data_IF_298236895761
#
_entry.id   IF_298236895761
#
_cell.length_a   1.000
_cell.length_b   1.000
_cell.length_c   1.000
_cell.angle_alpha   90.00
_cell.angle_beta   90.00
_cell.angle_gamma   90.00
#
_symmetry.space_group_name_H-M   'P 1'
#
loop_
_entity.id
_entity.type
_entity.pdbx_description
1 polymer ?
#
# COMPACT_ATOMS: atom_id res chain seq x y z
N UNK A 1 -3.95 -4.23 8.39
CA UNK A 1 -4.26 -3.17 9.20
C UNK A 1 -2.60 -3.49 9.90
N UNK A 2 -2.12 -2.68 10.41
CA UNK A 2 -0.73 -3.20 11.47
C UNK A 2 -0.75 -1.75 12.56
N UNK A 3 -0.01 -1.75 13.38
CA UNK A 3 0.51 -0.81 14.35
C UNK A 3 1.98 -0.56 14.26
N UNK A 4 2.62 -0.90 12.55
CA UNK A 4 3.46 -0.26 12.40
C UNK A 4 3.14 1.01 11.26
N UNK A 5 1.78 1.13 10.81
CA UNK A 5 1.82 1.85 9.42
C UNK A 5 2.68 3.09 9.10
N UNK A 6 3.09 3.72 9.89
CA UNK A 6 3.86 5.10 9.50
C UNK A 6 5.31 4.09 8.60
N UNK A 7 5.94 3.45 9.69
CA UNK A 7 7.10 2.80 9.64
C UNK A 7 7.04 1.58 8.05
N UNK A 8 6.05 0.93 8.16
CA UNK A 8 5.53 0.80 6.59
C UNK A 8 5.54 1.32 5.52
N UNK A 9 4.76 2.66 5.16
CA UNK A 9 4.38 3.34 4.84
C UNK A 9 6.18 4.09 4.12
N UNK A 10 6.55 4.65 4.99
CA UNK A 10 8.43 4.76 4.69
C UNK A 10 9.16 3.81 4.09
N UNK A 11 8.60 2.78 4.79
CA UNK A 11 9.54 1.94 4.01
C UNK A 11 8.89 1.42 2.36
N UNK A 12 7.86 1.59 1.95
CA UNK A 12 6.96 1.55 1.00
C UNK A 12 8.03 2.91 0.18
N UNK A 13 7.97 4.03 0.23
CA UNK A 13 7.40 5.06 -0.03
C UNK A 13 10.08 4.94 -0.99
N UNK A 14 10.57 4.29 0.28
CA UNK A 14 11.86 4.47 0.12
C UNK A 14 12.12 3.36 -0.63
N UNK A 15 11.85 2.06 -0.59
CA UNK A 15 12.26 1.04 -0.83
C UNK A 15 11.76 0.62 -2.40
N UNK A 16 10.16 0.93 -2.52
CA UNK A 16 9.48 0.75 -3.86
C UNK A 16 9.90 1.43 -4.49
N UNK A 17 9.89 2.89 -4.12
CA UNK A 17 9.60 4.34 -5.09
C UNK A 17 8.26 3.78 -5.27
N UNK A 18 7.06 3.64 -4.23
CA UNK A 18 5.71 4.34 -4.50
C UNK A 18 4.71 5.40 -3.24
N UNK A 19 4.19 6.31 -3.65
CA UNK A 19 3.13 6.99 -2.82
C UNK A 19 2.09 5.62 -1.88
N UNK A 20 2.05 6.32 -1.04
CA UNK A 20 0.92 5.67 -0.03
C UNK A 20 0.35 6.44 0.59
N UNK A 21 -1.05 5.87 0.89
CA UNK A 21 -1.99 7.31 1.19
C UNK A 21 -2.81 7.13 2.34
N UNK A 22 -2.70 7.27 3.52
CA UNK A 22 -3.22 7.00 4.66
C UNK A 22 -4.27 6.78 4.72
N UNK A 23 -5.73 5.79 5.73
CA UNK A 23 -7.29 6.43 5.53
C UNK A 23 -7.04 6.22 7.39
N UNK A 24 -7.78 7.20 7.54
CA UNK A 24 -8.13 7.15 8.95
C UNK A 24 -9.29 6.26 9.24
N UNK A 25 -9.21 4.94 10.03
CA UNK A 25 -10.65 4.00 10.57
C UNK A 25 -10.52 3.35 11.49
N UNK A 26 -11.63 3.13 11.92
CA UNK A 26 -11.92 2.01 13.52
C UNK A 26 -11.94 0.58 13.34
N UNK A 27 -10.96 0.10 13.92
CA UNK A 27 -11.21 -1.61 13.63
C UNK A 27 -12.59 -1.74 14.65
N UNK A 28 -13.30 -2.30 14.08
CA UNK A 28 -14.96 -2.64 15.13
C UNK A 28 -14.39 -3.88 16.40
N UNK A 29 -13.44 -4.83 15.81
CA UNK A 29 -12.82 -5.30 16.25
C UNK A 29 -12.31 -5.18 17.77
N UNK A 30 -11.20 -4.37 17.86
CA UNK A 30 -10.78 -3.93 19.03
C UNK A 30 -11.43 -2.73 19.05
N UNK A 31 -12.15 -1.97 18.65
CA UNK A 31 -12.85 -0.42 18.75
C UNK A 31 -11.79 0.60 18.53
N UNK A 32 -10.70 0.20 18.43
CA UNK A 32 -9.70 1.44 18.58
C UNK A 32 -9.36 1.70 16.63
N UNK A 33 -9.26 3.44 17.06
CA UNK A 33 -8.74 4.14 15.43
C UNK A 33 -7.19 3.39 15.22
N UNK A 34 -7.36 3.52 14.16
CA UNK A 34 -6.17 2.93 12.66
C UNK A 34 -5.91 2.85 11.86
N UNK A 35 -4.57 3.41 11.08
CA UNK A 35 -4.59 4.26 9.86
C UNK A 35 -4.32 2.85 9.09
N UNK A 36 -5.23 3.05 7.61
CA UNK A 36 -5.09 1.91 6.86
C UNK A 36 -4.07 2.56 5.38
N UNK A 37 -3.06 1.67 5.24
CA UNK A 37 -2.50 2.43 3.88
C UNK A 37 -3.08 1.57 2.86
N UNK A 38 -3.18 2.42 1.40
CA UNK A 38 -3.54 2.24 0.20
C UNK A 38 -2.15 3.04 -0.92
N UNK A 39 -1.87 1.73 -1.48
CA UNK A 39 -0.42 1.88 -2.67
C UNK A 39 -0.99 1.39 -3.64
N UNK A 40 -0.49 2.11 -4.84
CA UNK A 40 -0.67 0.94 -6.17
C UNK A 40 0.77 0.56 -6.38
N UNK A 41 0.78 -0.84 -6.55
CA UNK A 41 1.86 -1.17 -7.50
C UNK A 41 2.03 -2.06 -8.81
N UNK A 42 3.12 -2.24 -9.09
CA UNK A 42 2.85 -3.06 -10.35
C UNK A 42 3.09 -3.95 -10.14
N UNK A 43 2.56 -5.12 -10.69
CA UNK A 43 2.31 -6.71 -10.18
C UNK A 43 4.08 -7.25 -9.93
N UNK A 44 4.71 -6.98 -10.57
CA UNK A 44 6.51 -7.05 -9.99
C UNK A 44 6.75 -6.68 -8.91
N UNK A 45 6.27 -5.64 -8.34
CA UNK A 45 6.49 -5.52 -6.83
C UNK A 45 5.58 -6.17 -5.70
N UNK A 46 4.71 -6.68 -6.16
CA UNK A 46 3.66 -7.58 -5.24
C UNK A 46 4.48 -8.87 -4.55
N UNK A 47 5.38 -8.86 -4.74
CA UNK A 47 6.50 -10.38 -3.91
C UNK A 47 7.70 -9.16 -2.57
N UNK A 48 7.69 -8.22 -3.08
CA UNK A 48 8.95 -6.85 -2.40
C UNK A 48 8.17 -6.83 -1.57
N UNK A 49 6.64 -6.19 -2.32
CA UNK A 49 5.73 -5.41 -0.72
C UNK A 49 5.39 -6.56 -0.25
N UNK A 50 5.05 -7.59 -0.09
CA UNK A 50 4.69 -8.72 0.49
C UNK A 50 5.88 -9.49 1.54
N UNK A 51 6.87 -8.96 1.34
CA UNK A 51 7.49 -9.47 1.78
C UNK A 51 8.34 -8.47 3.05
N UNK A 52 8.06 -7.49 2.60
CA UNK A 52 8.66 -6.11 3.14
C UNK A 52 7.33 -6.11 4.11
N UNK A 53 6.04 -5.98 4.24
CA UNK A 53 5.04 -5.89 4.93
C UNK A 53 5.35 -7.19 6.42
N UNK A 54 5.38 -8.13 5.58
CA UNK A 54 5.51 -9.12 6.60
C UNK A 54 6.83 -9.30 7.54
N UNK A 55 7.74 -8.99 7.29
CA UNK A 55 9.07 -8.70 7.94
C UNK A 55 9.28 -7.36 8.88
N UNK A 56 8.37 -6.48 8.43
CA UNK A 56 7.77 -5.61 9.49
C UNK A 56 6.89 -6.09 10.34
N UNK A 57 5.46 -6.36 10.20
CA UNK A 57 4.24 -7.09 11.11
C UNK A 57 3.96 -8.11 10.17
N UNK A 58 4.82 -9.46 11.30
CA UNK A 58 3.89 -10.53 10.65
C UNK A 58 2.49 -10.99 11.19
N UNK A 59 1.59 -9.90 11.91
CA UNK A 59 0.63 -10.00 11.86
C UNK A 59 -0.62 -8.76 10.75
N UNK A 60 0.06 -8.03 10.23
CA UNK A 60 -0.67 -7.18 9.30
C UNK A 60 -1.31 -8.46 7.90
N UNK A 61 -2.06 -8.18 7.73
CA UNK A 61 -3.11 -8.18 6.23
C UNK A 61 -3.21 -7.25 5.24
N UNK A 62 -2.80 -7.89 3.89
CA UNK A 62 -3.14 -6.85 2.91
C UNK A 62 -4.28 -7.43 1.97
N UNK A 63 -4.89 -6.62 1.35
CA UNK A 63 -5.95 -6.69 0.67
C UNK A 63 -5.39 -5.89 -1.07
N UNK A 64 -5.05 -7.42 -1.61
CA UNK A 64 -4.90 -6.97 -3.41
C UNK A 64 -5.85 -7.40 -4.09
N UNK A 65 -6.17 -5.96 -5.07
CA UNK A 65 -7.17 -6.29 -6.16
C UNK A 65 -6.42 -5.67 -7.23
N UNK A 66 -6.77 -6.01 -8.51
CA UNK A 66 -6.25 -5.34 -9.57
C UNK A 66 -7.11 -3.83 -10.03
N UNK A 67 -6.42 -3.05 -10.62
CA UNK A 67 -7.06 -1.78 -11.17
C UNK A 67 -6.97 -2.82 -12.75
N UNK A 68 -8.13 -2.25 -13.45
CA UNK A 68 -8.09 -1.69 -14.81
C UNK A 68 -6.89 -0.77 -15.40
N UNK A 69 -7.03 0.19 -15.01
CA UNK A 69 -6.33 0.87 -15.41
C UNK A 69 -5.55 1.97 -14.47
N UNK A 70 -4.08 2.48 -14.55
CA UNK A 70 -3.82 2.72 -13.74
C UNK A 70 -2.87 4.25 -14.28
N UNK A 71 -3.55 5.33 -14.47
CA UNK A 71 -2.55 6.67 -15.17
C UNK A 71 -1.83 7.78 -14.26
N UNK A 72 -0.91 8.31 -14.47
CA UNK A 72 0.29 9.30 -13.65
C UNK A 72 1.77 8.56 -14.00
N UNK A 73 2.33 9.27 -13.16
CA UNK A 73 3.48 9.17 -12.36
C UNK A 73 4.00 7.62 -12.10
N UNK A 74 5.31 7.12 -12.84
CA UNK A 74 5.36 5.75 -12.62
C UNK A 74 5.00 4.74 -12.81
N UNK A 75 3.79 5.04 -13.79
CA UNK A 75 2.46 3.77 -14.23
C UNK A 75 2.25 4.47 -15.74
N UNK A 76 1.88 5.01 -16.51
CA UNK A 76 1.49 5.31 -17.66
C UNK A 76 1.03 6.81 -18.16
N UNK A 77 1.11 7.77 -18.80
CA UNK A 77 1.12 8.98 -19.11
C UNK A 77 -1.11 8.85 -19.12
N UNK A 78 -1.36 10.28 -19.23
CA UNK A 78 -2.80 10.19 -19.31
C UNK A 78 -3.18 10.53 -21.27
N UNK A 79 -1.80 10.87 -21.43
CA UNK A 79 -2.04 11.25 -23.36
C UNK A 79 -2.64 9.71 -24.44
N UNK A 80 -2.37 8.53 -23.86
CA UNK A 80 -2.57 7.49 -25.01
C UNK A 80 -4.00 6.65 -24.75
N UNK A 81 -4.75 7.74 -24.74
CA UNK A 81 -6.57 7.04 -24.50
C UNK A 81 -7.05 8.46 -24.70
N UNK A 82 -6.43 9.86 -25.36
CA UNK A 82 -7.50 11.24 -26.08
C UNK A 82 -7.15 11.26 -27.51
#
# INVERSE_FOLDING_TARGET
MSEKSEQIADAIIHTLGRGVTGFAGRGMYFKRERETLFCVVKNRQLPALKKLVKQMDNKAFLIVTSAHQVLGEGFGAFDKEL
#
